data_IF_384538025176
#
_entry.id   IF_384538025176
#
_cell.length_a   1.000
_cell.length_b   1.000
_cell.length_c   1.000
_cell.angle_alpha   90.00
_cell.angle_beta   90.00
_cell.angle_gamma   90.00
#
_symmetry.space_group_name_H-M   'P 1'
#
loop_
_entity.id
_entity.type
_entity.pdbx_description
1 polymer ?
#
# COMPACT_ATOMS: atom_id res chain seq x y z
N UNK A 1 45.36 5.58 -27.77
CA UNK A 1 44.96 6.38 -26.66
C UNK A 1 44.10 7.07 -25.67
N UNK A 2 44.41 6.77 -24.56
CA UNK A 2 43.68 6.33 -23.32
C UNK A 2 42.90 7.41 -22.67
N UNK A 3 41.73 7.57 -22.79
CA UNK A 3 41.05 8.75 -22.53
C UNK A 3 40.85 9.67 -21.24
N UNK A 4 41.36 10.47 -20.87
CA UNK A 4 42.06 11.46 -19.42
C UNK A 4 40.75 11.45 -19.00
N UNK A 5 39.25 11.56 -19.02
CA UNK A 5 38.37 11.95 -18.46
C UNK A 5 37.16 11.46 -17.16
N UNK A 6 37.66 9.90 -16.99
CA UNK A 6 36.98 8.81 -15.90
C UNK A 6 37.53 9.29 -14.94
N UNK A 7 38.63 10.20 -14.03
CA UNK A 7 38.91 10.27 -12.99
C UNK A 7 37.58 11.62 -12.14
N UNK A 8 37.68 12.54 -13.23
CA UNK A 8 36.98 13.38 -12.65
C UNK A 8 35.42 12.71 -12.20
N UNK A 9 34.54 12.42 -12.94
CA UNK A 9 32.76 11.77 -12.88
C UNK A 9 33.05 10.50 -11.42
N UNK A 10 34.30 10.00 -11.17
CA UNK A 10 34.60 9.65 -10.17
C UNK A 10 34.45 9.88 -8.53
N UNK A 11 35.28 11.33 -8.50
CA UNK A 11 35.21 11.68 -7.58
C UNK A 11 34.25 12.73 -7.41
N UNK A 12 33.43 13.48 -8.24
CA UNK A 12 32.52 14.24 -8.09
C UNK A 12 31.18 13.43 -7.20
N UNK A 13 31.01 12.10 -8.19
CA UNK A 13 29.91 11.01 -7.13
C UNK A 13 30.15 10.64 -5.74
N UNK A 14 31.62 10.56 -5.49
CA UNK A 14 31.95 10.37 -3.69
C UNK A 14 32.02 11.63 -2.83
N UNK A 15 31.97 12.68 -3.32
CA UNK A 15 31.89 14.44 -2.86
C UNK A 15 30.52 14.25 -2.28
N UNK A 16 28.99 13.88 -3.46
CA UNK A 16 27.84 14.36 -3.06
C UNK A 16 27.40 13.34 -2.44
N UNK A 17 28.04 12.01 -2.25
CA UNK A 17 27.87 11.21 -0.65
C UNK A 17 28.14 11.82 0.18
N UNK A 18 29.12 12.38 0.52
CA UNK A 18 29.62 13.11 1.67
C UNK A 18 28.89 14.24 2.34
N UNK A 19 28.00 14.60 2.07
CA UNK A 19 26.92 15.47 2.51
C UNK A 19 25.49 15.17 2.43
N UNK A 20 25.62 14.47 3.04
CA UNK A 20 24.36 13.77 3.96
C UNK A 20 24.17 13.60 5.16
N UNK A 21 23.85 15.04 5.91
CA UNK A 21 24.11 14.80 7.57
C UNK A 21 23.26 13.46 7.98
N UNK A 22 24.33 12.99 8.51
CA UNK A 22 23.79 11.66 9.39
C UNK A 22 22.83 12.21 10.41
N UNK A 23 21.31 12.20 10.52
CA UNK A 23 20.10 12.49 11.33
C UNK A 23 21.06 12.06 12.69
N UNK A 24 20.59 12.86 13.36
CA UNK A 24 20.99 12.42 15.19
C UNK A 24 19.64 11.22 15.02
N UNK A 25 20.33 10.20 16.19
CA UNK A 25 19.55 9.57 16.87
C UNK A 25 18.47 10.04 17.81
N UNK A 26 17.06 9.73 17.31
CA UNK A 26 15.87 10.24 18.27
C UNK A 26 15.79 9.25 19.10
N UNK A 27 15.36 9.62 20.83
CA UNK A 27 14.85 8.73 21.25
C UNK A 27 13.73 8.21 20.92
N UNK A 28 13.22 6.98 20.69
CA UNK A 28 11.65 6.94 20.35
C UNK A 28 11.11 7.72 21.42
N UNK A 29 10.01 7.70 21.30
CA UNK A 29 8.62 8.33 22.30
C UNK A 29 8.34 7.21 22.71
N UNK A 30 8.20 7.44 24.13
CA UNK A 30 7.35 6.47 24.85
C UNK A 30 6.43 5.98 24.55
N UNK A 31 6.10 4.41 24.39
CA UNK A 31 5.21 4.03 23.69
C UNK A 31 3.92 3.59 24.38
N UNK A 32 3.01 4.81 24.97
CA UNK A 32 1.88 4.57 25.53
C UNK A 32 0.88 3.90 24.84
N UNK A 33 0.36 2.58 25.44
CA UNK A 33 -0.64 1.79 25.05
C UNK A 33 -1.99 2.69 24.72
N UNK A 34 -2.62 2.69 23.52
CA UNK A 34 -3.95 3.39 23.75
C UNK A 34 -5.22 2.83 24.23
N UNK A 35 -5.69 3.66 25.20
CA UNK A 35 -6.62 3.19 25.89
C UNK A 35 -7.75 3.19 25.00
N UNK A 36 -8.19 1.68 24.61
CA UNK A 36 -9.58 1.64 23.74
C UNK A 36 -10.87 1.13 24.59
N UNK A 37 -12.22 2.07 24.29
CA UNK A 37 -13.13 1.29 24.85
C UNK A 37 -14.44 1.54 23.18
N UNK A 38 -14.17 0.59 22.74
CA UNK A 38 -15.36 0.56 21.30
C UNK A 38 -16.85 0.27 21.56
N UNK A 39 -17.49 1.11 21.17
CA UNK A 39 -19.10 0.78 21.09
C UNK A 39 -19.14 -0.11 20.82
N UNK A 40 -20.04 -0.85 21.57
CA UNK A 40 -20.75 -2.37 22.04
C UNK A 40 -21.07 -3.02 20.69
N UNK A 41 -21.52 -1.97 19.58
CA UNK A 41 -22.17 -2.40 18.58
C UNK A 41 -20.92 -1.98 17.32
N UNK A 42 -19.90 -1.76 17.20
CA UNK A 42 -19.00 -1.77 16.49
C UNK A 42 -18.59 -3.18 16.31
N UNK A 43 -18.40 -3.24 14.56
CA UNK A 43 -17.78 -4.83 14.19
C UNK A 43 -16.93 -4.44 13.28
N UNK A 44 -16.09 -5.20 13.03
CA UNK A 44 -14.76 -5.52 12.37
C UNK A 44 -15.13 -6.69 11.70
N UNK A 45 -14.60 -6.48 10.14
CA UNK A 45 -14.32 -7.56 9.39
C UNK A 45 -13.70 -7.94 8.27
N UNK A 46 -12.83 -9.28 8.16
CA UNK A 46 -11.82 -8.86 7.39
C UNK A 46 -12.32 -9.30 5.66
N UNK A 47 -12.15 -8.55 4.61
CA UNK A 47 -12.72 -8.49 3.58
C UNK A 47 -11.06 -8.80 2.44
N UNK A 48 -11.57 -10.03 2.22
CA UNK A 48 -10.27 -11.04 1.53
C UNK A 48 -10.18 -10.33 0.02
N UNK A 49 -10.06 -9.65 -1.07
CA UNK A 49 -10.17 -9.07 -2.05
C UNK A 49 -9.48 -10.09 -3.13
N UNK A 50 -8.48 -10.43 -2.69
CA UNK A 50 -7.56 -11.13 -3.46
C UNK A 50 -6.51 -12.36 -2.51
N UNK A 51 -5.47 -13.30 -2.99
CA UNK A 51 -4.88 -14.19 -3.14
C UNK A 51 -3.77 -14.65 -3.15
N UNK A 52 -2.57 -14.84 -3.33
CA UNK A 52 -1.69 -15.85 -3.36
C UNK A 52 -0.64 -16.69 -2.85
N UNK A 53 -1.11 -17.42 -2.59
CA UNK A 53 -0.02 -18.47 -1.35
C UNK A 53 -0.92 -18.07 -0.19
N UNK A 54 0.32 -17.86 0.54
CA UNK A 54 0.13 -17.50 1.83
C UNK A 54 -0.11 -15.86 2.16
N UNK A 55 0.20 -15.05 0.92
CA UNK A 55 0.30 -13.38 0.51
C UNK A 55 -1.62 -13.12 0.31
N UNK A 56 -1.95 -12.07 0.65
CA UNK A 56 -3.57 -12.04 0.57
C UNK A 56 -3.67 -10.28 0.48
N UNK A 57 -4.16 -9.72 -0.36
CA UNK A 57 -4.55 -8.19 -0.37
C UNK A 57 -6.19 -8.04 0.02
N UNK A 58 -6.47 -7.34 0.71
CA UNK A 58 -6.99 -7.35 1.94
C UNK A 58 -7.64 -5.90 2.65
N UNK A 59 -9.09 -5.79 2.91
CA UNK A 59 -9.28 -4.80 3.82
C UNK A 59 -10.02 -4.82 5.15
N UNK A 60 -10.15 -4.56 6.03
CA UNK A 60 -10.99 -4.18 7.55
C UNK A 60 -11.75 -3.42 7.10
N UNK A 61 -13.20 -3.63 7.24
CA UNK A 61 -14.34 -2.77 7.04
C UNK A 61 -14.66 -2.97 8.54
N UNK A 62 -14.98 -1.66 9.26
CA UNK A 62 -15.59 -1.43 10.37
C UNK A 62 -16.93 -0.46 10.56
N UNK A 63 -17.63 -1.29 11.19
CA UNK A 63 -18.78 -0.99 11.03
C UNK A 63 -19.45 0.12 12.42
N UNK A 64 -18.77 0.85 12.64
CA UNK A 64 -18.78 1.91 13.50
C UNK A 64 -20.04 2.93 13.89
N UNK A 65 -20.47 3.02 14.71
CA UNK A 65 -22.10 4.03 15.03
C UNK A 65 -21.82 5.29 14.33
N UNK A 66 -20.67 5.89 14.12
CA UNK A 66 -20.90 7.17 13.47
C UNK A 66 -20.07 7.40 12.02
N UNK A 67 -20.20 6.03 11.63
CA UNK A 67 -20.07 5.80 10.21
C UNK A 67 -19.09 4.44 9.62
N UNK A 68 -19.38 3.97 8.25
CA UNK A 68 -17.99 2.74 7.94
C UNK A 68 -16.99 3.72 7.89
N UNK A 69 -15.66 3.09 8.46
CA UNK A 69 -14.54 3.07 8.27
C UNK A 69 -14.04 1.89 7.42
N UNK A 70 -12.67 1.87 6.39
CA UNK A 70 -12.33 1.05 5.29
C UNK A 70 -11.09 0.97 5.46
N UNK A 71 -10.44 0.42 6.06
CA UNK A 71 -8.56 0.00 6.19
C UNK A 71 -8.18 -0.78 5.12
N UNK A 72 -7.28 0.32 4.79
CA UNK A 72 -6.62 -0.68 3.02
C UNK A 72 -8.17 -1.39 2.20
N UNK A 73 -7.76 -1.30 1.01
CA UNK A 73 -8.93 -1.90 -0.05
C UNK A 73 -8.25 -2.43 -0.95
N UNK A 74 -7.39 -3.11 -1.12
CA UNK A 74 -6.47 -4.35 -1.26
C UNK A 74 -6.07 -4.10 -2.65
N UNK A 75 -5.94 -4.77 -3.49
CA UNK A 75 -5.87 -4.39 -5.34
C UNK A 75 -5.98 -4.25 -5.89
N UNK A 76 -6.24 -3.81 -7.69
CA UNK A 76 -7.02 -3.35 -8.54
C UNK A 76 -6.97 -4.55 -9.16
N UNK A 77 -8.88 -4.69 -9.85
CA UNK A 77 -9.39 -5.42 -10.43
C UNK A 77 -8.64 -5.40 -11.68
N UNK A 78 -8.35 -4.11 -12.24
CA UNK A 78 -7.72 -3.43 -13.57
C UNK A 78 -6.07 -3.49 -14.15
N UNK A 79 -5.75 -3.95 -12.63
CA UNK A 79 -4.06 -4.16 -12.65
C UNK A 79 -3.10 -4.12 -13.88
N UNK A 80 -3.87 -4.80 -14.69
CA UNK A 80 -3.14 -5.56 -15.89
C UNK A 80 -3.37 -4.18 -16.99
N UNK A 81 -4.05 -3.29 -16.85
CA UNK A 81 -3.98 -2.46 -17.90
C UNK A 81 -3.59 -1.12 -17.07
N UNK A 82 -3.04 -1.18 -15.84
CA UNK A 82 -2.77 0.13 -14.87
C UNK A 82 -1.26 0.18 -15.38
N UNK A 83 -1.00 -1.12 -15.05
CA UNK A 83 0.96 -1.41 -15.77
C UNK A 83 1.10 -1.35 -16.78
N UNK A 84 0.30 -0.80 -17.82
CA UNK A 84 1.11 -1.05 -19.14
C UNK A 84 1.55 0.26 -19.71
N UNK A 85 1.47 1.17 -19.08
CA UNK A 85 2.61 2.24 -18.67
C UNK A 85 3.78 1.94 -18.70
N UNK A 86 4.02 0.86 -18.03
CA UNK A 86 5.32 0.43 -17.81
C UNK A 86 6.03 -0.62 -18.42
N UNK A 87 7.12 -0.54 -19.26
CA UNK A 87 7.80 -1.56 -20.04
C UNK A 87 9.26 -2.02 -18.92
N UNK A 88 9.38 -3.77 -20.03
CA UNK A 88 10.70 -4.44 -19.42
C UNK A 88 11.15 -4.76 -18.30
N UNK A 89 12.03 -4.38 -17.54
CA UNK A 89 12.11 -5.02 -16.26
C UNK A 89 11.21 -4.70 -15.49
N UNK A 90 11.01 -3.45 -15.21
CA UNK A 90 9.64 -3.18 -14.33
C UNK A 90 7.81 -3.38 -14.46
N UNK A 91 7.63 -3.52 -15.70
CA UNK A 91 6.44 -4.12 -15.46
C UNK A 91 6.63 -5.59 -15.11
N UNK A 92 7.70 -6.72 -15.95
CA UNK A 92 7.89 -8.03 -15.19
C UNK A 92 7.65 -7.86 -13.76
N UNK A 93 8.43 -6.98 -13.06
CA UNK A 93 8.76 -7.35 -11.65
C UNK A 93 7.32 -6.67 -11.18
N UNK A 94 6.14 -5.56 -11.51
CA UNK A 94 4.78 -5.56 -10.94
C UNK A 94 4.16 -6.53 -11.34
N UNK A 95 4.52 -7.50 -12.62
CA UNK A 95 3.15 -8.72 -13.18
C UNK A 95 3.64 -9.76 -12.12
N UNK A 96 4.51 -9.75 -11.24
CA UNK A 96 4.67 -10.65 -9.82
C UNK A 96 4.22 -10.45 -9.00
N UNK A 97 4.67 -10.78 -7.78
CA UNK A 97 3.64 -10.47 -6.16
C UNK A 97 2.34 -9.56 -6.50
N UNK A 98 3.06 -8.58 -6.35
CA UNK A 98 1.74 -7.10 -6.60
C UNK A 98 0.41 -7.82 -7.83
N UNK A 99 0.95 -8.20 -8.68
CA UNK A 99 0.09 -8.08 -10.04
C UNK A 99 -0.81 -9.94 -9.48
N UNK A 100 -0.17 -10.94 -8.77
CA UNK A 100 -0.96 -12.17 -9.04
C UNK A 100 -1.91 -11.54 -7.46
N UNK A 101 -2.04 -10.82 -6.38
CA UNK A 101 -2.92 -10.56 -5.58
C UNK A 101 -4.15 -9.49 -6.25
N UNK A 102 -3.91 -9.68 -7.79
CA UNK A 102 -5.31 -8.98 -8.40
C UNK A 102 -6.72 -9.48 -8.50
N UNK A 103 -7.75 -8.89 -7.51
CA UNK A 103 -8.91 -9.71 -7.93
C UNK A 103 -9.29 -9.48 -9.22
N UNK A 104 -10.61 -10.82 -9.31
CA UNK A 104 -11.24 -11.06 -10.58
C UNK A 104 -12.65 -10.23 -10.43
N UNK A 105 -13.75 -9.42 -9.08
CA UNK A 105 -14.38 -9.13 -8.31
C UNK A 105 -13.93 -7.63 -8.05
N UNK A 106 -14.57 -6.36 -8.95
CA UNK A 106 -13.67 -5.18 -8.73
C UNK A 106 -14.76 -4.70 -7.20
N UNK A 107 -13.40 -4.23 -6.22
CA UNK A 107 -13.33 -3.81 -5.06
C UNK A 107 -14.83 -3.65 -4.08
N UNK A 108 -15.66 -2.28 -5.18
CA UNK A 108 -16.37 -2.62 -4.98
C UNK A 108 -18.25 -3.00 -4.97
N UNK A 109 -17.93 -3.84 -5.95
CA UNK A 109 -18.71 -4.93 -5.79
C UNK A 109 -18.59 -5.88 -4.79
N UNK A 110 -17.33 -5.95 -4.40
CA UNK A 110 -16.79 -6.89 -3.21
C UNK A 110 -17.55 -6.38 -2.07
N UNK A 111 -17.53 -5.18 -1.52
CA UNK A 111 -18.07 -4.71 -0.70
C UNK A 111 -19.67 -4.07 -0.55
N UNK A 112 -20.35 -4.37 -1.90
CA UNK A 112 -21.71 -4.21 -2.10
C UNK A 112 -22.00 -5.75 -1.18
N UNK A 113 -21.84 -6.81 -1.83
CA UNK A 113 -21.70 -7.94 -1.12
C UNK A 113 -22.11 -8.40 0.25
N UNK A 114 -21.42 -8.00 0.93
CA UNK A 114 -21.36 -7.54 2.03
C UNK A 114 -22.06 -6.87 2.59
N UNK A 115 -22.94 -5.79 2.27
CA UNK A 115 -23.63 -4.94 2.01
C UNK A 115 -22.87 -3.32 2.86
N UNK A 116 -21.97 -3.43 2.37
CA UNK A 116 -21.34 -1.73 2.55
C UNK A 116 -21.44 -1.23 1.44
N UNK A 117 -21.93 0.10 1.91
CA UNK A 117 -21.71 0.90 0.41
C UNK A 117 -20.67 1.94 0.20
N UNK A 118 -19.78 1.78 -1.02
CA UNK A 118 -19.09 2.26 -0.70
C UNK A 118 -19.00 3.51 -1.04
N UNK A 119 -19.83 4.31 -1.53
CA UNK A 119 -20.08 5.79 -1.31
C UNK A 119 -20.69 6.18 -0.17
N UNK A 120 -21.16 5.44 0.97
CA UNK A 120 -21.24 5.45 2.47
C UNK A 120 -20.27 5.18 3.00
N UNK A 121 -18.34 4.90 2.48
CA UNK A 121 -17.57 5.31 3.43
C UNK A 121 -17.35 6.33 4.10
N UNK A 122 -17.12 6.38 5.51
CA UNK A 122 -17.05 7.40 6.39
C UNK A 122 -15.57 8.24 6.50
N UNK A 123 -14.89 7.23 6.29
CA UNK A 123 -13.32 7.42 6.35
C UNK A 123 -12.52 5.82 6.03
N UNK A 124 -11.70 6.08 5.06
CA UNK A 124 -10.54 5.79 4.38
C UNK A 124 -9.35 6.03 4.74
N UNK A 125 -8.90 4.69 5.33
CA UNK A 125 -7.05 4.63 6.33
C UNK A 125 -6.40 4.00 5.49
N UNK A 126 -5.62 4.09 4.97
CA UNK A 126 -4.76 3.29 4.09
C UNK A 126 -3.29 2.99 5.29
N UNK A 127 -3.18 2.17 5.15
CA UNK A 127 -1.79 1.52 6.01
C UNK A 127 -0.25 2.35 5.37
N UNK A 128 -0.71 2.29 4.35
CA UNK A 128 0.24 2.72 3.47
C UNK A 128 0.03 2.58 1.88
N UNK A 129 0.74 3.61 0.92
CA UNK A 129 0.18 3.66 -0.55
C UNK A 129 1.01 2.14 -1.47
N UNK A 130 1.37 0.90 -0.78
CA UNK A 130 1.47 0.21 -2.24
C UNK A 130 0.04 0.02 -2.82
N UNK A 131 0.15 -1.03 -4.55
CA UNK A 131 -1.15 -0.93 -5.01
C UNK A 131 -1.78 -2.50 -4.14
N UNK A 132 -1.58 -2.79 -3.60
CA UNK A 132 -2.22 -4.23 -2.89
C UNK A 132 -2.78 -3.66 -1.50
N UNK A 133 -2.89 -2.34 -1.05
CA UNK A 133 -3.42 -1.66 -0.08
C UNK A 133 -4.47 -0.60 -0.98
N UNK A 134 -4.05 0.46 -1.81
CA UNK A 134 -5.35 1.17 -2.16
C UNK A 134 -5.59 0.64 -3.97
N UNK A 135 -5.47 -0.24 -4.36
CA UNK A 135 -5.68 -0.51 -5.76
C UNK A 135 -7.21 -0.61 -6.08
N UNK A 136 -7.63 -0.92 -4.92
CA UNK A 136 -9.32 -1.32 -5.00
C UNK A 136 -10.26 -0.46 -5.23
#
# INVERSE_FOLDING_TARGET
MPRPWLPSLVLAALALAACRPKLAPIDPPEQVAPKASPPPSMTVCWVESGRFGPATASALVIRHPAGTVLVDAGDSSQFDAEVEVYDGPTKRRLKRLPGLLRPKIPFDAQLRAIGVDPEGIAWFIPTHAHVDHIGG
#
